data_IF_672714027174
#
_entry.id   IF_672714027174
#
_cell.length_a   1.000
_cell.length_b   1.000
_cell.length_c   1.000
_cell.angle_alpha   90.00
_cell.angle_beta   90.00
_cell.angle_gamma   90.00
#
_symmetry.space_group_name_H-M   'P 1'
#
loop_
_entity.id
_entity.type
_entity.pdbx_description
1 polymer ?
#
# COMPACT_ATOMS: atom_id res chain seq x y z
N UNK A 1 33.87 45.02 21.40
CA UNK A 1 34.66 44.15 22.93
C UNK A 1 33.09 43.56 23.59
N UNK A 2 33.07 42.73 23.64
CA UNK A 2 31.81 42.19 24.53
C UNK A 2 32.22 40.35 24.16
N UNK A 3 32.62 39.86 25.13
CA UNK A 3 33.38 38.59 25.35
C UNK A 3 32.24 37.38 25.68
N UNK A 4 32.11 36.64 24.81
CA UNK A 4 31.51 35.42 25.00
C UNK A 4 31.69 34.55 25.49
N UNK A 5 31.04 34.33 26.58
CA UNK A 5 31.55 32.97 28.15
C UNK A 5 30.96 31.40 26.91
N UNK A 6 31.99 30.75 27.24
CA UNK A 6 32.03 28.92 27.21
C UNK A 6 30.62 28.41 27.98
N UNK A 7 29.70 28.20 27.87
CA UNK A 7 29.32 26.96 28.49
C UNK A 7 29.27 25.73 27.94
N UNK A 8 29.89 24.84 28.60
CA UNK A 8 29.79 23.19 28.36
C UNK A 8 28.30 22.54 28.62
N UNK A 9 28.01 21.91 27.79
CA UNK A 9 27.08 21.28 27.93
C UNK A 9 27.80 19.74 28.43
N UNK A 10 27.26 19.26 29.48
CA UNK A 10 27.48 18.00 29.44
C UNK A 10 26.58 16.92 29.15
N UNK A 11 26.86 15.84 29.03
CA UNK A 11 25.56 14.96 28.35
C UNK A 11 24.63 14.39 29.21
N UNK A 12 23.26 14.60 28.72
CA UNK A 12 22.40 14.14 28.83
C UNK A 12 21.92 12.56 29.29
N UNK A 13 21.68 12.16 30.48
CA UNK A 13 21.59 10.82 30.53
C UNK A 13 20.18 10.61 31.14
N UNK A 14 18.95 10.21 30.20
CA UNK A 14 18.17 9.75 30.72
C UNK A 14 17.92 8.04 30.24
N UNK A 15 18.23 7.02 30.76
CA UNK A 15 17.78 6.10 30.96
C UNK A 15 17.36 5.42 32.33
N UNK A 16 16.13 5.78 32.12
CA UNK A 16 15.69 4.72 33.12
C UNK A 16 14.22 3.74 32.99
N UNK A 17 15.19 2.92 32.97
CA UNK A 17 14.20 1.10 33.21
C UNK A 17 12.95 1.31 33.91
N UNK A 18 12.08 1.14 33.46
CA UNK A 18 10.45 1.24 34.18
C UNK A 18 10.82 -0.08 34.38
N UNK A 19 10.98 -1.00 35.99
CA UNK A 19 10.48 -2.10 36.38
C UNK A 19 9.27 -2.30 36.92
N UNK A 20 8.56 -2.71 36.39
CA UNK A 20 6.99 -2.97 36.78
C UNK A 20 7.31 -4.72 38.03
N UNK A 21 6.66 -4.53 39.17
CA UNK A 21 6.79 -4.96 39.96
C UNK A 21 5.81 -5.62 39.90
N UNK A 22 5.78 -6.92 39.86
CA UNK A 22 4.35 -7.90 39.32
C UNK A 22 4.31 -8.28 41.37
N UNK A 23 2.74 -7.30 41.80
CA UNK A 23 2.03 -8.04 42.79
C UNK A 23 1.10 -9.29 43.04
N UNK A 24 1.31 -9.54 43.65
CA UNK A 24 0.78 -11.07 44.26
C UNK A 24 -0.44 -11.22 43.95
N UNK A 25 -1.27 -12.21 43.13
CA UNK A 25 -2.80 -12.59 43.16
C UNK A 25 -2.80 -13.35 43.88
N UNK A 26 -4.01 -13.42 44.74
CA UNK A 26 -4.33 -14.79 45.52
C UNK A 26 -4.48 -15.85 44.56
N UNK A 27 -4.32 -17.46 44.53
CA UNK A 27 -5.06 -18.77 44.18
C UNK A 27 -5.98 -18.47 44.60
N UNK A 28 -7.13 -18.70 43.87
CA UNK A 28 -8.80 -19.33 43.99
C UNK A 28 -8.99 -20.39 43.32
N UNK A 29 -9.49 -21.40 44.02
CA UNK A 29 -9.64 -22.84 43.69
C UNK A 29 -9.60 -23.35 42.33
N UNK A 30 -9.10 -24.74 42.19
CA UNK A 30 -9.56 -25.41 41.00
C UNK A 30 -10.68 -25.75 41.08
N UNK A 31 -11.64 -25.01 39.66
CA UNK A 31 -12.80 -25.87 39.23
C UNK A 31 -12.52 -26.72 37.66
N UNK A 32 -12.76 -27.81 37.65
CA UNK A 32 -12.47 -28.54 36.76
C UNK A 32 -13.29 -28.27 35.70
N UNK A 33 -12.49 -27.92 34.50
CA UNK A 33 -13.34 -27.03 33.24
C UNK A 33 -13.45 -28.27 31.96
N UNK A 34 -14.55 -28.56 32.21
CA UNK A 34 -14.90 -29.93 31.34
C UNK A 34 -13.99 -29.60 29.43
N UNK A 35 -13.91 -30.64 28.95
CA UNK A 35 -12.50 -30.17 27.49
C UNK A 35 -14.17 -29.61 26.77
N UNK A 36 -14.45 -28.42 26.23
CA UNK A 36 -14.95 -27.50 25.28
C UNK A 36 -14.12 -27.85 24.05
N UNK A 37 -14.29 -27.92 22.89
CA UNK A 37 -13.66 -28.16 21.55
C UNK A 37 -13.83 -26.84 21.44
N UNK A 38 -12.14 -26.11 21.25
CA UNK A 38 -12.40 -24.56 20.49
C UNK A 38 -13.62 -24.76 19.55
N UNK A 39 -14.69 -23.61 19.53
CA UNK A 39 -15.13 -23.47 18.62
C UNK A 39 -14.57 -23.86 16.90
N UNK A 40 -15.05 -24.39 16.09
CA UNK A 40 -14.55 -24.36 14.32
C UNK A 40 -14.31 -22.80 14.28
N UNK A 41 -13.44 -22.04 13.87
CA UNK A 41 -13.27 -20.60 13.23
C UNK A 41 -14.50 -20.73 12.12
N UNK A 42 -15.04 -20.33 12.12
CA UNK A 42 -16.53 -20.40 11.11
C UNK A 42 -15.03 -19.24 9.96
N UNK A 43 -14.79 -20.51 9.00
CA UNK A 43 -14.21 -20.20 7.75
C UNK A 43 -15.23 -19.50 7.06
N UNK A 44 -15.01 -17.89 6.79
CA UNK A 44 -15.81 -17.11 6.04
C UNK A 44 -15.15 -17.52 4.59
N UNK A 45 -16.36 -18.22 4.30
CA UNK A 45 -15.77 -19.02 2.62
C UNK A 45 -15.92 -17.35 2.05
N UNK A 46 -14.64 -17.31 1.38
CA UNK A 46 -14.06 -16.26 0.20
C UNK A 46 -15.14 -16.91 -0.65
N UNK A 47 -15.97 -15.57 -1.40
CA UNK A 47 -16.99 -15.69 -2.56
C UNK A 47 -16.09 -16.93 -3.51
N UNK A 48 -17.25 -17.45 -4.23
CA UNK A 48 -16.83 -18.35 -4.82
C UNK A 48 -15.47 -18.11 -6.04
N UNK A 49 -14.30 -18.27 -6.39
CA UNK A 49 -13.32 -18.41 -7.33
C UNK A 49 -14.21 -18.20 -8.77
N UNK A 50 -14.78 -16.71 -9.12
CA UNK A 50 -15.13 -16.70 -10.46
C UNK A 50 -13.51 -16.44 -11.01
N UNK A 51 -13.78 -16.95 -12.16
CA UNK A 51 -13.12 -16.74 -12.94
C UNK A 51 -11.53 -15.50 -13.47
N UNK A 52 -11.12 -15.39 -12.19
CA UNK A 52 -9.85 -14.27 -12.43
C UNK A 52 -9.15 -14.26 -13.73
N UNK A 53 -8.83 -13.51 -14.10
CA UNK A 53 -8.62 -13.21 -15.60
C UNK A 53 -6.74 -13.74 -14.66
N UNK A 54 -6.09 -14.28 -15.73
CA UNK A 54 -4.70 -14.71 -15.12
C UNK A 54 -3.66 -13.61 -15.86
N UNK A 55 -3.13 -12.72 -14.47
CA UNK A 55 -2.34 -11.43 -15.21
C UNK A 55 -0.94 -12.25 -15.19
N UNK A 56 0.33 -11.59 -15.70
CA UNK A 56 1.54 -11.36 -15.81
C UNK A 56 1.96 -10.58 -15.36
N UNK A 57 3.45 -10.22 -15.25
CA UNK A 57 4.58 -9.30 -14.64
C UNK A 57 4.23 -8.41 -16.36
N UNK A 58 4.22 -7.15 -16.08
CA UNK A 58 4.46 -6.32 -17.17
C UNK A 58 4.89 -5.39 -17.34
N UNK A 59 6.36 -5.26 -18.35
CA UNK A 59 7.29 -4.23 -18.55
C UNK A 59 6.18 -3.29 -18.80
N UNK A 60 5.84 -1.88 -17.77
CA UNK A 60 5.34 -0.08 -17.99
C UNK A 60 6.12 0.92 -18.84
N UNK A 61 7.89 0.93 -18.24
CA UNK A 61 8.64 1.56 -18.85
C UNK A 61 10.00 1.01 -18.64
N UNK A 62 10.95 1.50 -19.13
CA UNK A 62 12.45 0.81 -18.78
C UNK A 62 13.19 0.39 -17.76
N UNK A 63 13.04 -0.92 -17.55
CA UNK A 63 13.59 -1.97 -16.26
C UNK A 63 12.46 -1.99 -15.36
N UNK A 64 11.07 -1.33 -15.48
CA UNK A 64 10.34 -1.17 -14.67
C UNK A 64 9.26 -1.87 -15.28
N UNK A 65 8.86 -2.88 -14.03
CA UNK A 65 7.57 -3.36 -14.32
C UNK A 65 6.50 -3.60 -13.06
N UNK A 66 5.51 -3.93 -13.67
CA UNK A 66 3.92 -3.82 -12.61
C UNK A 66 3.98 -5.55 -12.77
N UNK A 67 3.56 -5.57 -11.33
CA UNK A 67 3.18 -7.27 -10.72
C UNK A 67 1.50 -6.94 -10.34
N UNK A 68 0.84 -7.38 -11.29
CA UNK A 68 -0.34 -7.14 -10.72
C UNK A 68 -1.27 -8.85 -10.49
N UNK A 69 -2.04 -8.69 -9.64
CA UNK A 69 -3.17 -9.08 -9.35
C UNK A 69 -4.49 -8.78 -9.06
N UNK A 70 -5.51 -9.41 -9.02
CA UNK A 70 -6.83 -9.23 -8.80
C UNK A 70 -7.85 -9.57 -8.57
N UNK A 71 -8.71 -8.96 -7.32
CA UNK A 71 -9.07 -9.36 -6.72
C UNK A 71 -10.56 -9.24 -7.21
N UNK A 72 -11.58 -9.80 -7.21
CA UNK A 72 -13.19 -9.71 -7.69
C UNK A 72 -14.00 -8.73 -7.07
N UNK A 73 -14.53 -7.92 -7.59
CA UNK A 73 -15.38 -6.70 -7.44
C UNK A 73 -17.05 -6.87 -7.53
N UNK A 74 -17.35 -8.03 -8.19
CA UNK A 74 -18.17 -8.45 -8.81
C UNK A 74 -19.14 -7.74 -9.81
N UNK A 75 -19.90 -8.21 -10.43
CA UNK A 75 -20.74 -8.01 -11.73
C UNK A 75 -19.27 -8.17 -13.03
N UNK A 76 -18.27 -9.00 -12.84
CA UNK A 76 -17.58 -9.04 -13.78
C UNK A 76 -16.02 -7.32 -13.42
N UNK A 77 -16.38 -7.15 -12.73
CA UNK A 77 -15.44 -6.28 -12.34
C UNK A 77 -13.97 -6.74 -11.29
N UNK A 78 -12.74 -5.87 -11.38
CA UNK A 78 -11.78 -6.69 -10.37
C UNK A 78 -11.17 -4.91 -10.02
N UNK A 79 -10.96 -5.02 -8.89
CA UNK A 79 -10.22 -4.54 -7.87
C UNK A 79 -8.65 -4.88 -8.75
N UNK A 80 -7.22 -3.96 -9.01
CA UNK A 80 -6.51 -4.40 -9.01
C UNK A 80 -5.62 -4.28 -7.98
N UNK A 81 -4.83 -5.18 -7.20
CA UNK A 81 -3.90 -5.28 -6.39
C UNK A 81 -2.63 -5.41 -6.84
N UNK A 82 -1.95 -4.11 -7.33
CA UNK A 82 -0.70 -4.34 -8.00
C UNK A 82 0.65 -4.17 -7.15
N UNK A 83 1.61 -4.45 -7.33
CA UNK A 83 2.80 -4.00 -7.15
C UNK A 83 3.92 -3.45 -8.33
N UNK A 84 5.33 -3.22 -7.83
CA UNK A 84 5.92 -2.95 -8.94
C UNK A 84 7.54 -3.44 -8.54
N UNK A 85 8.40 -3.65 -9.73
CA UNK A 85 9.30 -3.77 -9.82
C UNK A 85 10.48 -2.70 -10.39
N UNK A 86 11.60 -2.11 -10.19
CA UNK A 86 12.30 -1.62 -10.69
C UNK A 86 13.65 -2.52 -10.78
N UNK A 87 14.54 -2.78 -11.81
CA UNK A 87 15.35 -3.91 -12.11
C UNK A 87 16.80 -3.35 -11.99
N UNK A 88 16.71 -1.82 -11.85
CA UNK A 88 18.02 -1.35 -12.31
C UNK A 88 19.37 -1.69 -11.56
N UNK A 89 20.94 -0.84 -11.31
CA UNK A 89 21.46 -1.92 -11.17
C UNK A 89 21.33 -2.40 -9.70
N UNK A 90 20.59 -1.70 -8.67
CA UNK A 90 20.49 -2.38 -7.24
C UNK A 90 18.43 -2.57 -7.77
N UNK A 91 18.08 -3.53 -7.86
CA UNK A 91 16.67 -3.49 -7.82
C UNK A 91 15.98 -3.75 -6.45
N UNK A 92 14.67 -2.92 -7.04
CA UNK A 92 13.84 -2.33 -5.89
C UNK A 92 13.10 -3.41 -5.79
N UNK A 93 11.76 -3.95 -4.78
CA UNK A 93 10.81 -4.53 -4.66
C UNK A 93 9.88 -3.20 -4.31
N UNK A 94 8.78 -3.18 -4.87
CA UNK A 94 7.66 -2.06 -4.47
C UNK A 94 6.44 -2.69 -4.34
N UNK A 95 6.39 -2.12 -2.50
CA UNK A 95 5.40 -3.08 -2.12
C UNK A 95 5.09 -4.73 -2.26
N UNK A 96 4.16 -5.01 -1.60
CA UNK A 96 4.17 -6.98 -1.46
C UNK A 96 3.42 -7.70 -1.95
N UNK A 97 1.53 -6.76 -2.21
CA UNK A 97 0.80 -7.35 -2.61
C UNK A 97 -0.33 -7.99 -1.69
N UNK A 98 -1.12 -8.57 -1.89
CA UNK A 98 -2.25 -9.10 -0.55
C UNK A 98 -2.31 -10.31 -0.09
N UNK A 99 -1.93 -11.04 1.17
CA UNK A 99 -1.96 -12.42 1.82
C UNK A 99 -2.46 -13.47 0.90
N UNK A 100 -3.94 -12.75 0.14
CA UNK A 100 -4.75 -13.79 -0.68
C UNK A 100 -4.16 -13.94 -2.09
N UNK A 101 -3.01 -13.08 -2.85
CA UNK A 101 -2.24 -14.02 -3.86
C UNK A 101 -0.80 -13.74 -3.65
N UNK A 102 -0.68 -14.06 -2.11
CA UNK A 102 0.61 -14.15 -1.87
C UNK A 102 1.46 -14.90 -2.66
N UNK A 103 1.37 -16.47 -2.81
CA UNK A 103 1.87 -17.31 -3.60
C UNK A 103 2.16 -17.05 -5.30
N UNK A 104 0.97 -16.54 -5.81
CA UNK A 104 1.18 -16.32 -7.18
C UNK A 104 1.82 -14.46 -7.16
N UNK A 105 2.31 -13.75 -6.34
CA UNK A 105 2.13 -12.77 -6.53
C UNK A 105 4.35 -13.46 -6.23
N UNK A 106 4.44 -13.90 -5.53
CA UNK A 106 6.04 -14.57 -5.19
C UNK A 106 6.61 -15.04 -6.94
N UNK A 107 5.64 -16.01 -7.28
CA UNK A 107 5.95 -16.23 -8.19
C UNK A 107 6.14 -15.38 -9.25
N UNK A 108 5.12 -14.15 -9.48
CA UNK A 108 5.38 -13.11 -10.43
C UNK A 108 6.15 -11.94 -10.19
N UNK A 109 7.02 -11.73 -8.87
CA UNK A 109 7.74 -10.60 -8.90
C UNK A 109 9.71 -11.60 -9.49
N UNK A 110 9.76 -13.04 -8.36
CA UNK A 110 11.13 -13.18 -8.98
C UNK A 110 11.30 -14.11 -10.06
N UNK A 111 9.95 -13.76 -11.46
CA UNK A 111 10.11 -14.30 -12.23
C UNK A 111 10.62 -12.81 -13.50
N UNK A 112 10.46 -12.12 -12.78
CA UNK A 112 11.38 -10.33 -13.11
C UNK A 112 12.69 -10.13 -12.26
N UNK A 113 12.80 -10.76 -11.34
CA UNK A 113 14.44 -10.08 -10.24
C UNK A 113 14.68 -11.56 -9.61
N UNK A 114 15.43 -11.83 -9.66
CA UNK A 114 16.57 -13.02 -9.03
C UNK A 114 16.40 -12.46 -7.06
N UNK A 115 15.88 -12.48 -5.71
CA UNK A 115 15.80 -12.87 -4.82
C UNK A 115 17.82 -11.74 -4.02
N UNK A 116 18.40 -12.85 -4.46
CA UNK A 116 19.83 -12.53 -3.99
C UNK A 116 20.29 -10.75 -4.67
N UNK A 117 19.81 -10.43 -5.61
CA UNK A 117 19.95 -9.05 -6.33
C UNK A 117 19.43 -8.59 -6.09
N UNK A 118 17.79 -8.01 -5.10
CA UNK A 118 17.23 -7.59 -4.39
C UNK A 118 17.70 -6.69 -3.61
N UNK A 119 17.98 -5.15 -3.50
CA UNK A 119 18.92 -4.28 -2.62
C UNK A 119 17.90 -3.56 -1.78
N UNK A 120 16.61 -3.41 -2.61
CA UNK A 120 15.41 -2.61 -1.64
C UNK A 120 13.90 -3.08 -1.73
N UNK A 121 13.51 -2.94 -0.63
CA UNK A 121 12.05 -3.49 -0.62
C UNK A 121 11.54 -2.25 0.23
N UNK A 122 11.18 -1.23 -0.78
CA UNK A 122 10.01 0.26 -0.59
C UNK A 122 8.67 -0.02 -0.01
N UNK A 123 8.10 0.02 0.89
CA UNK A 123 6.96 -0.02 1.20
C UNK A 123 6.04 1.00 1.80
N UNK A 124 5.51 1.12 0.60
CA UNK A 124 4.46 2.87 0.50
C UNK A 124 3.44 2.98 1.91
N UNK A 125 2.78 1.76 2.34
CA UNK A 125 2.16 1.87 3.42
C UNK A 125 2.18 0.85 4.39
N UNK A 126 1.42 0.56 5.55
CA UNK A 126 1.22 -0.91 6.29
C UNK A 126 0.01 -1.36 5.84
N UNK A 127 -1.23 -1.02 4.85
CA UNK A 127 -1.88 -2.07 4.77
C UNK A 127 -2.25 -3.28 4.43
N UNK A 128 -2.71 -4.06 4.63
CA UNK A 128 -2.87 -5.66 4.17
C UNK A 128 -2.66 -6.11 2.93
N UNK A 129 -3.05 -5.54 1.63
CA UNK A 129 -2.97 -5.20 0.84
C UNK A 129 -1.60 -5.01 0.01
N UNK A 130 -0.52 -4.43 0.31
CA UNK A 130 0.62 -3.60 0.09
C UNK A 130 1.52 -4.56 1.01
N UNK A 131 1.73 -5.37 2.29
CA UNK A 131 2.31 -6.04 3.27
C UNK A 131 2.35 -7.63 2.58
N UNK A 132 1.41 -8.55 1.90
CA UNK A 132 1.09 -9.21 2.19
C UNK A 132 2.11 -10.44 2.48
N UNK A 133 2.85 -9.90 1.51
CA UNK A 133 4.44 -10.95 1.32
C UNK A 133 5.30 -10.55 1.92
N UNK A 134 5.26 -9.60 2.45
CA UNK A 134 6.55 -8.95 2.84
C UNK A 134 7.57 -9.95 4.10
N UNK A 135 7.16 -10.60 4.92
CA UNK A 135 8.15 -11.35 5.45
C UNK A 135 8.52 -12.91 5.02
N UNK A 136 7.77 -13.01 3.59
CA UNK A 136 8.43 -13.79 2.44
C UNK A 136 9.47 -12.98 1.58
N UNK A 137 9.52 -11.82 1.25
CA UNK A 137 10.19 -10.86 0.76
C UNK A 137 11.92 -10.74 1.89
N UNK A 138 11.33 -10.47 3.10
CA UNK A 138 12.76 -10.11 3.90
C UNK A 138 13.10 -11.35 4.09
N UNK A 139 12.67 -12.48 4.21
CA UNK A 139 13.45 -13.67 4.39
C UNK A 139 14.37 -14.29 3.01
N UNK A 140 13.72 -14.00 1.78
CA UNK A 140 14.01 -14.38 0.11
C UNK A 140 15.64 -13.22 0.25
N UNK A 141 15.07 -12.49 -0.17
CA UNK A 141 16.13 -11.28 -0.38
C UNK A 141 17.27 -10.62 0.83
N UNK A 142 17.79 -11.53 1.59
CA UNK A 142 18.43 -11.15 2.66
C UNK A 142 19.17 -9.90 2.71
N UNK A 143 19.85 -9.73 1.29
CA UNK A 143 20.63 -8.42 1.10
C UNK A 143 19.91 -6.92 1.22
N UNK A 144 18.63 -7.14 0.74
CA UNK A 144 17.40 -6.14 1.08
C UNK A 144 17.41 -4.92 1.93
N UNK A 145 17.20 -3.81 1.78
CA UNK A 145 16.81 -2.61 3.05
C UNK A 145 15.45 -2.41 2.97
N UNK A 146 14.89 -2.80 3.81
CA UNK A 146 13.62 -2.30 3.62
C UNK A 146 13.31 -0.70 3.82
N UNK A 147 12.99 0.31 3.08
CA UNK A 147 12.45 1.53 3.08
C UNK A 147 11.20 1.59 3.58
N UNK A 148 11.20 2.53 4.64
CA UNK A 148 9.62 2.64 5.54
C UNK A 148 9.45 3.41 6.09
N UNK A 149 8.93 4.13 7.24
CA UNK A 149 8.51 5.24 8.43
C UNK A 149 8.31 4.56 9.41
N UNK A 150 8.40 5.66 10.43
CA UNK A 150 8.24 5.41 11.79
C UNK A 150 6.68 4.49 12.12
N UNK A 151 6.04 5.54 11.60
CA UNK A 151 4.67 4.68 11.52
C UNK A 151 4.21 3.39 11.44
N UNK A 152 4.77 3.26 10.17
CA UNK A 152 4.05 2.22 9.24
C UNK A 152 4.82 0.38 10.58
N UNK A 153 6.24 0.75 11.32
CA UNK A 153 6.74 -0.28 11.71
C UNK A 153 6.37 0.16 13.26
N UNK A 154 5.85 0.63 13.83
CA UNK A 154 4.93 0.69 14.94
C UNK A 154 3.90 -0.39 14.81
N UNK A 155 3.06 -0.12 13.18
CA UNK A 155 1.68 -0.90 13.00
C UNK A 155 1.95 -2.15 12.73
N UNK A 156 2.66 -2.45 11.86
CA UNK A 156 3.35 -3.66 11.85
C UNK A 156 3.87 -4.82 12.87
N UNK A 157 4.34 -3.64 13.71
CA UNK A 157 5.05 -4.37 14.93
C UNK A 157 4.36 -5.08 15.42
N UNK A 158 2.61 -4.87 16.12
CA UNK A 158 1.93 -5.40 16.06
C UNK A 158 1.27 -7.05 15.81
N UNK A 159 1.51 -6.95 14.64
CA UNK A 159 0.86 -8.27 13.49
C UNK A 159 2.15 -8.82 13.10
N UNK A 160 3.49 -8.44 13.04
CA UNK A 160 4.56 -8.67 12.60
C UNK A 160 5.50 -8.96 13.30
N UNK A 161 6.02 -9.15 14.84
CA UNK A 161 7.26 -9.01 16.08
C UNK A 161 8.59 -9.45 15.59
N UNK A 162 9.14 -10.20 14.22
CA UNK A 162 10.12 -9.88 13.76
C UNK A 162 10.29 -9.58 12.64
N UNK A 163 10.31 -8.27 12.33
CA UNK A 163 10.84 -7.29 11.45
C UNK A 163 12.21 -6.75 12.19
N UNK A 164 12.98 -7.02 10.84
CA UNK A 164 14.55 -7.01 10.65
C UNK A 164 14.86 -4.98 11.15
N UNK A 165 14.64 -4.34 12.37
CA UNK A 165 14.92 -3.30 12.24
C UNK A 165 16.40 -2.53 12.09
N UNK A 166 17.75 -3.70 11.92
CA UNK A 166 18.69 -2.95 11.47
C UNK A 166 18.88 -3.41 9.97
N UNK A 167 17.74 -4.16 9.31
CA UNK A 167 17.75 -3.46 7.77
C UNK A 167 17.06 -2.55 7.36
N UNK A 168 16.64 -1.66 8.08
CA UNK A 168 15.84 -0.70 7.93
C UNK A 168 16.35 0.58 7.45
N UNK A 169 15.50 1.42 6.81
CA UNK A 169 15.47 2.52 6.74
C UNK A 169 14.11 3.56 6.48
N UNK A 170 14.40 4.43 7.28
CA UNK A 170 12.74 5.53 7.92
C UNK A 170 12.84 6.89 6.88
N UNK A 171 12.28 6.83 5.82
CA UNK A 171 12.46 7.91 4.86
C UNK A 171 11.05 8.33 4.62
N UNK A 172 10.92 9.56 4.86
CA UNK A 172 9.47 10.92 5.03
C UNK A 172 9.51 11.03 3.76
N UNK A 173 7.94 11.38 2.91
CA UNK A 173 8.41 12.67 1.99
C UNK A 173 9.18 13.62 1.32
N UNK A 174 9.39 13.81 0.31
CA UNK A 174 10.34 14.72 0.41
C UNK A 174 12.13 14.42 0.22
N UNK A 175 12.52 13.14 1.05
CA UNK A 175 13.47 12.42 1.00
C UNK A 175 13.60 11.51 -0.04
N UNK A 176 15.00 10.47 -0.32
CA UNK A 176 14.79 9.94 -1.64
C UNK A 176 16.31 9.18 -0.78
N UNK A 177 16.62 8.00 -1.88
CA UNK A 177 17.58 6.90 -1.92
C UNK A 177 18.43 6.75 -2.99
N UNK A 178 19.40 6.44 -3.30
CA UNK A 178 20.09 5.93 -3.79
C UNK A 178 19.70 4.18 -4.61
N UNK A 179 19.44 4.21 -5.41
CA UNK A 179 19.44 2.78 -5.91
C UNK A 179 20.75 2.05 -7.11
N UNK A 180 21.85 2.65 -7.09
CA UNK A 180 22.98 2.71 -7.69
C UNK A 180 23.48 3.52 -9.43
N UNK A 181 22.19 3.43 -9.85
CA UNK A 181 21.78 4.09 -10.93
C UNK A 181 21.18 4.99 -11.16
N UNK A 182 20.03 5.06 -10.09
CA UNK A 182 19.15 6.13 -10.44
C UNK A 182 18.74 6.49 -8.64
N UNK A 183 18.44 7.95 -8.65
CA UNK A 183 18.05 8.53 -6.83
C UNK A 183 16.46 8.21 -6.92
N UNK A 184 15.86 7.49 -6.42
CA UNK A 184 14.76 7.26 -6.20
C UNK A 184 13.75 8.39 -5.34
N UNK A 185 12.80 8.81 -5.37
CA UNK A 185 12.21 10.23 -4.66
C UNK A 185 10.54 9.97 -3.93
N UNK A 186 11.04 9.90 -2.97
CA UNK A 186 9.29 10.03 -1.88
C UNK A 186 8.83 11.14 -1.97
N UNK A 187 7.73 10.53 -2.40
CA UNK A 187 6.15 12.18 -2.37
C UNK A 187 5.20 11.55 -1.42
N UNK A 188 4.62 12.75 -0.76
CA UNK A 188 2.80 12.38 -0.66
C UNK A 188 1.95 12.51 -1.46
N UNK A 189 1.39 11.31 -1.82
CA UNK A 189 0.50 11.30 -3.20
C UNK A 189 -0.72 11.97 -2.83
N UNK A 190 -1.27 12.75 -3.46
CA UNK A 190 -2.71 13.41 -3.46
C UNK A 190 -4.28 12.57 -2.80
N UNK A 191 -4.21 11.45 -2.85
CA UNK A 191 -5.25 10.35 -2.04
C UNK A 191 -4.47 9.54 -1.64
N UNK A 192 -4.86 9.33 -0.09
CA UNK A 192 -4.20 8.32 0.29
C UNK A 192 -4.88 8.44 1.80
N UNK A 193 -4.86 6.88 2.44
CA UNK A 193 -5.51 6.95 3.58
C UNK A 193 -5.33 6.72 5.54
N UNK A 194 -4.07 7.11 5.29
CA UNK A 194 -3.04 7.18 6.32
C UNK A 194 -1.70 8.06 6.45
N UNK A 195 -1.31 8.42 7.64
CA UNK A 195 -0.17 9.10 7.82
C UNK A 195 1.26 8.57 7.18
N UNK A 196 1.14 6.65 7.14
CA UNK A 196 2.20 6.29 6.35
C UNK A 196 2.41 6.25 5.11
N UNK A 197 1.52 6.90 4.28
CA UNK A 197 1.13 6.60 2.87
C UNK A 197 2.06 7.15 2.62
N UNK A 198 3.39 6.78 1.24
CA UNK A 198 4.34 7.24 0.46
C UNK A 198 4.42 6.96 -0.78
N UNK A 199 4.76 7.55 -1.95
CA UNK A 199 4.65 7.47 -2.98
C UNK A 199 6.62 7.39 -3.99
N UNK A 200 6.54 6.69 -4.90
CA UNK A 200 7.72 6.81 -5.46
C UNK A 200 8.22 7.11 -6.64
N UNK A 201 8.93 8.12 -6.83
CA UNK A 201 9.33 8.30 -8.60
C UNK A 201 10.37 8.29 -8.71
N UNK A 202 11.01 7.50 -9.89
CA UNK A 202 11.89 6.94 -10.68
C UNK A 202 12.26 8.09 -12.05
N UNK A 203 13.24 9.17 -11.89
CA UNK A 203 13.43 10.08 -12.30
C UNK A 203 13.87 9.55 -13.83
N UNK A 204 14.79 8.60 -13.75
CA UNK A 204 15.50 8.32 -14.77
C UNK A 204 14.41 7.82 -16.21
N UNK A 205 13.58 7.11 -15.78
CA UNK A 205 12.87 6.43 -16.13
C UNK A 205 11.22 6.95 -16.92
N UNK A 206 11.01 8.54 -15.59
CA UNK A 206 9.71 9.34 -15.47
C UNK A 206 8.71 7.84 -14.62
N UNK A 207 8.61 7.35 -14.24
CA UNK A 207 7.83 6.55 -13.53
C UNK A 207 7.63 6.44 -12.23
N UNK A 208 6.36 6.79 -11.74
CA UNK A 208 5.98 7.07 -10.63
C UNK A 208 4.94 5.82 -9.94
N UNK A 209 5.00 5.40 -8.90
CA UNK A 209 3.99 4.87 -8.25
C UNK A 209 3.42 5.85 -7.08
N UNK A 210 1.92 5.76 -7.52
CA UNK A 210 0.88 6.88 -6.97
C UNK A 210 0.13 6.14 -5.86
N UNK A 211 0.48 4.84 -5.44
CA UNK A 211 -0.22 4.16 -4.42
C UNK A 211 -1.82 4.03 -4.53
N UNK A 212 -2.57 4.38 -3.44
CA UNK A 212 -4.10 4.21 -3.72
C UNK A 212 -4.59 5.58 -4.49
N UNK A 213 -3.78 6.64 -4.89
CA UNK A 213 -4.18 7.54 -5.32
C UNK A 213 -4.70 6.71 -7.15
N UNK A 214 -5.70 7.20 -7.82
CA UNK A 214 -5.66 6.39 -9.45
C UNK A 214 -6.56 5.35 -9.13
N UNK A 215 -7.28 4.65 -8.00
CA UNK A 215 -8.01 3.45 -7.88
C UNK A 215 -9.20 3.42 -8.97
N UNK A 216 -9.33 2.55 -9.77
CA UNK A 216 -10.94 2.18 -10.18
C UNK A 216 -10.81 0.80 -10.88
N UNK A 217 -11.55 0.30 -10.59
CA UNK A 217 -12.71 -1.14 -10.95
C UNK A 217 -12.08 -1.44 -12.27
N UNK A 218 -11.61 -2.64 -13.25
CA UNK A 218 -11.58 -3.05 -14.34
C UNK A 218 -12.34 -4.52 -14.78
N UNK A 219 -12.45 -4.39 -16.05
CA UNK A 219 -12.93 -5.60 -16.43
C UNK A 219 -11.84 -6.83 -16.46
N UNK A 220 -10.25 -6.01 -16.00
CA UNK A 220 -9.65 -7.06 -15.94
C UNK A 220 -8.20 -6.34 -16.99
N UNK A 221 -8.86 -5.64 -17.43
CA UNK A 221 -7.10 -4.50 -18.60
C UNK A 221 -6.80 -3.96 -17.52
N UNK A 222 -5.61 -3.51 -17.23
CA UNK A 222 -4.12 -3.07 -16.59
C UNK A 222 -3.89 -1.44 -17.29
N UNK A 223 -4.20 -1.30 -17.90
CA UNK A 223 -3.83 -0.69 -19.03
C UNK A 223 -4.82 0.44 -19.40
N UNK A 224 -4.40 1.87 -19.02
CA UNK A 224 -5.87 2.44 -19.31
C UNK A 224 -6.16 2.65 -21.19
N UNK A 225 -4.97 2.49 -21.90
CA UNK A 225 -5.42 2.36 -23.31
C UNK A 225 -6.39 1.57 -23.84
N UNK A 226 -6.53 0.51 -22.85
CA UNK A 226 -7.32 -0.64 -23.19
C UNK A 226 -8.53 -0.41 -22.35
N UNK A 227 -8.70 0.54 -21.94
CA UNK A 227 -10.12 0.57 -21.18
C UNK A 227 -11.32 1.46 -21.78
N UNK A 228 -12.69 1.34 -21.60
CA UNK A 228 -13.39 2.00 -21.81
C UNK A 228 -13.98 3.69 -20.74
N UNK A 229 -13.76 4.66 -21.20
CA UNK A 229 -13.63 6.00 -21.09
C UNK A 229 -14.72 5.86 -19.59
N UNK A 230 -15.75 5.40 -19.75
CA UNK A 230 -16.54 5.26 -18.66
C UNK A 230 -16.01 4.81 -17.16
N UNK A 231 -15.20 3.73 -17.84
CA UNK A 231 -14.32 2.70 -16.91
C UNK A 231 -13.73 4.30 -15.83
N UNK A 232 -12.55 4.42 -16.55
CA UNK A 232 -11.69 6.17 -16.31
C UNK A 232 -12.67 6.91 -15.27
N UNK A 233 -13.94 7.26 -16.04
CA UNK A 233 -14.65 8.11 -14.97
C UNK A 233 -15.08 7.53 -13.53
N UNK A 234 -15.01 6.38 -13.68
CA UNK A 234 -14.74 5.82 -12.03
C UNK A 234 -13.81 6.41 -10.78
N UNK A 235 -12.67 6.73 -11.27
CA UNK A 235 -11.56 7.71 -10.23
C UNK A 235 -12.10 8.26 -9.43
N UNK A 236 -12.72 9.04 -9.87
CA UNK A 236 -13.43 10.34 -8.77
C UNK A 236 -14.03 9.59 -7.36
N UNK A 237 -14.99 8.63 -7.77
CA UNK A 237 -15.57 8.06 -6.93
C UNK A 237 -15.11 7.53 -5.83
N UNK A 238 -13.97 6.72 -6.26
CA UNK A 238 -13.18 5.42 -5.71
C UNK A 238 -12.15 5.87 -5.03
N UNK A 239 -11.33 7.48 -5.39
CA UNK A 239 -10.28 8.29 -4.83
C UNK A 239 -11.09 9.23 -3.65
N UNK A 240 -12.44 9.34 -4.07
CA UNK A 240 -13.62 10.01 -2.78
C UNK A 240 -13.52 8.91 -1.77
N UNK A 241 -13.76 7.69 -1.74
CA UNK A 241 -13.73 6.83 -0.66
C UNK A 241 -12.68 6.36 0.22
N UNK A 242 -11.18 6.23 -1.12
CA UNK A 242 -10.35 6.03 0.04
C UNK A 242 -9.55 7.37 0.73
N UNK A 243 -10.16 8.24 0.47
CA UNK A 243 -9.89 9.54 1.10
C UNK A 243 -11.02 10.36 1.70
N UNK A 244 -11.91 10.50 2.08
CA UNK A 244 -13.14 10.70 2.23
C UNK A 244 -12.93 12.25 3.45
N UNK A 245 -11.89 12.64 3.68
CA UNK A 245 -11.28 13.70 4.18
C UNK A 245 -11.03 14.62 3.13
N UNK A 246 -10.94 14.46 1.80
CA UNK A 246 -11.13 15.78 0.78
C UNK A 246 -11.96 16.37 0.97
N UNK A 247 -13.29 16.13 1.31
CA UNK A 247 -14.88 16.98 1.70
C UNK A 247 -14.22 18.13 2.57
N UNK A 248 -13.12 18.33 3.23
CA UNK A 248 -13.15 19.13 4.29
C UNK A 248 -11.78 19.91 3.83
N UNK A 249 -10.89 19.40 2.68
CA UNK A 249 -9.83 20.43 2.39
C UNK A 249 -10.13 21.24 1.93
N UNK A 250 -8.81 22.77 1.88
CA UNK A 250 -8.85 23.71 1.21
C UNK A 250 -8.58 23.52 -0.09
N UNK A 251 -9.67 23.97 -1.27
CA UNK A 251 -9.19 23.16 -2.62
C UNK A 251 -8.05 24.08 -3.06
N UNK A 252 -7.46 25.49 -3.04
CA UNK A 252 -6.49 26.01 -3.37
C UNK A 252 -5.26 25.38 -2.57
N UNK A 253 -5.23 24.66 -1.18
CA UNK A 253 -4.16 24.24 -0.79
C UNK A 253 -3.96 23.23 -1.43
N UNK A 254 -5.06 22.50 -1.61
CA UNK A 254 -4.72 20.99 -2.35
C UNK A 254 -4.43 20.59 -3.89
N UNK A 255 -5.15 21.65 -4.54
CA UNK A 255 -4.38 21.80 -6.26
C UNK A 255 -3.48 22.17 -5.78
N UNK A 256 -2.53 22.74 -5.23
CA UNK A 256 -1.39 23.14 -5.08
C UNK A 256 -0.08 22.36 -4.93
N UNK A 257 -1.00 21.04 -3.82
CA UNK A 257 -0.60 19.76 -3.33
C UNK A 257 -0.48 18.86 -4.80
N UNK A 258 -1.57 18.48 -5.94
CA UNK A 258 -1.19 18.22 -7.34
C UNK A 258 -0.80 18.54 -7.78
N UNK A 259 -0.39 19.89 -8.54
CA UNK A 259 0.30 20.50 -8.90
C UNK A 259 1.81 19.99 -8.57
N UNK A 260 2.00 20.27 -7.62
CA UNK A 260 3.25 19.79 -7.11
C UNK A 260 3.88 18.05 -7.21
N UNK A 261 3.11 17.41 -7.35
CA UNK A 261 3.17 15.81 -7.36
C UNK A 261 2.84 15.59 -9.17
N UNK A 262 2.28 16.30 -10.12
CA UNK A 262 2.58 16.17 -11.81
C UNK A 262 3.51 17.12 -11.96
N UNK A 263 4.10 17.76 -11.54
CA UNK A 263 5.48 18.47 -11.48
C UNK A 263 7.17 17.77 -11.18
N UNK A 264 6.88 16.77 -11.16
CA UNK A 264 7.65 15.46 -11.22
C UNK A 264 7.94 15.19 -12.46
N UNK A 265 6.79 15.09 -13.40
CA UNK A 265 7.26 15.05 -15.19
C UNK A 265 6.68 13.13 -14.94
N UNK A 266 6.11 13.02 -14.31
CA UNK A 266 5.83 11.44 -14.89
C UNK A 266 5.23 11.05 -16.07
N UNK A 267 5.48 10.20 -16.88
CA UNK A 267 5.41 9.77 -18.02
C UNK A 267 4.23 8.47 -17.93
N UNK A 268 4.65 7.07 -17.42
CA UNK A 268 3.92 6.67 -16.69
C UNK A 268 3.54 6.39 -15.17
N UNK A 269 2.65 6.17 -15.26
CA UNK A 269 2.19 6.20 -13.80
C UNK A 269 1.37 5.37 -13.50
N UNK A 270 1.68 4.41 -12.55
CA UNK A 270 1.21 3.24 -12.32
C UNK A 270 0.68 3.52 -10.38
N UNK A 271 -0.59 3.05 -9.89
CA UNK A 271 -1.16 2.56 -8.92
C UNK A 271 -1.66 1.16 -8.42
N UNK A 272 -1.57 1.13 -7.22
CA UNK A 272 -1.93 0.20 -6.60
C UNK A 272 -3.10 -0.69 -6.83
N UNK A 273 -4.03 0.46 -6.71
CA UNK A 273 -5.19 -0.13 -7.59
C UNK A 273 -6.24 0.20 -8.38
N UNK A 274 -5.69 1.00 -9.65
CA UNK A 274 -6.01 1.02 -10.42
C UNK A 274 -5.23 0.73 -11.89
N UNK A 275 -5.53 1.26 -12.93
CA UNK A 275 -4.71 0.76 -14.52
C UNK A 275 -3.26 2.09 -14.45
N UNK A 276 -2.53 1.32 -15.24
CA UNK A 276 -1.65 1.98 -15.90
C UNK A 276 -1.82 3.26 -16.93
N UNK A 277 -1.90 4.67 -16.24
CA UNK A 277 -2.11 5.71 -16.92
C UNK A 277 -0.79 6.59 -17.67
N UNK A 278 -0.79 7.23 -18.80
CA UNK A 278 0.16 7.71 -19.68
C UNK A 278 -0.84 8.96 -20.72
N UNK A 279 0.11 9.87 -20.84
CA UNK A 279 -0.29 10.85 -22.17
C UNK A 279 -1.89 11.66 -21.08
N UNK A 280 -2.61 11.87 -22.43
CA UNK A 280 -3.88 12.13 -22.16
C UNK A 280 -4.63 11.49 -20.88
N UNK A 281 -4.26 10.84 -20.53
CA UNK A 281 -5.45 9.62 -19.32
C UNK A 281 -4.95 10.36 -18.29
N UNK A 282 -3.40 10.28 -18.48
CA UNK A 282 -2.97 10.49 -17.02
C UNK A 282 -3.30 12.53 -16.56
N UNK A 283 -3.15 12.87 -17.69
CA UNK A 283 -3.53 14.39 -17.76
C UNK A 283 -5.06 15.05 -16.88
N UNK A 284 -5.86 13.94 -17.78
CA UNK A 284 -7.14 14.10 -17.34
C UNK A 284 -7.59 13.55 -15.71
N UNK A 285 -6.56 12.54 -15.20
CA UNK A 285 -6.73 11.73 -14.07
C UNK A 285 -6.07 12.97 -13.19
N UNK A 286 -5.34 13.82 -13.09
CA UNK A 286 -4.83 14.94 -12.30
C UNK A 286 -5.82 15.58 -12.42
N UNK A 287 -6.35 16.21 -13.59
CA UNK A 287 -7.34 17.33 -13.93
C UNK A 287 -8.51 17.15 -13.05
N UNK A 288 -9.30 15.61 -12.64
CA UNK A 288 -10.18 14.77 -12.37
C UNK A 288 -9.52 14.92 -10.39
N UNK A 289 -8.58 15.02 -10.37
CA UNK A 289 -7.84 15.07 -8.98
C UNK A 289 -8.09 16.95 -8.31
N UNK A 290 -8.35 17.75 -9.02
CA UNK A 290 -7.87 18.95 -8.70
C UNK A 290 -9.58 19.14 -8.57
N UNK A 291 -10.60 18.84 -8.77
CA UNK A 291 -11.79 18.54 -8.64
C UNK A 291 -12.61 18.14 -7.53
N UNK A 292 -11.69 17.19 -6.34
CA UNK A 292 -11.97 16.47 -5.53
C UNK A 292 -12.37 17.24 -4.10
N UNK A 293 -10.84 17.81 -3.81
CA UNK A 293 -11.25 18.74 -2.67
C UNK A 293 -12.61 19.48 -2.61
N UNK A 294 -13.13 19.52 -1.61
CA UNK A 294 -14.40 20.73 -0.92
C UNK A 294 -15.67 19.89 -1.75
N UNK A 295 -15.51 18.54 -2.53
CA UNK A 295 -16.80 17.88 -2.71
C UNK A 295 -17.36 17.00 -1.86
N UNK A 296 -18.71 16.47 -1.81
CA UNK A 296 -19.45 15.88 -1.29
C UNK A 296 -18.97 14.50 -1.18
N UNK A 297 -18.88 13.40 0.25
CA UNK A 297 -18.40 12.24 0.32
C UNK A 297 -18.88 11.32 -0.48
N UNK A 298 -18.90 10.32 -1.30
CA UNK A 298 -19.84 9.60 -1.52
C UNK A 298 -19.83 8.23 -0.96
N UNK A 299 -21.04 8.18 0.15
CA UNK A 299 -21.25 6.94 0.55
C UNK A 299 -20.54 5.65 0.45
N UNK A 300 -19.86 4.81 1.49
CA UNK A 300 -19.58 3.59 0.90
C UNK A 300 -20.73 2.87 0.80
N UNK A 301 -20.75 1.68 0.31
CA UNK A 301 -22.20 0.41 0.82
C UNK A 301 -22.01 0.23 2.24
N UNK A 302 -23.65 0.04 2.38
CA UNK A 302 -23.94 -0.06 3.88
C UNK A 302 -24.26 -1.47 3.89
N UNK A 303 -25.23 -1.84 5.21
CA UNK A 303 -26.02 -2.88 5.60
C UNK A 303 -26.90 -3.15 4.69
N UNK A 304 -27.21 -2.93 3.71
CA UNK A 304 -27.77 -3.51 2.64
C UNK A 304 -27.03 -4.17 1.25
N UNK A 305 -25.91 -4.01 1.17
CA UNK A 305 -25.24 -4.82 0.47
C UNK A 305 -24.79 -5.85 0.94
N UNK A 306 -24.74 -5.98 2.33
CA UNK A 306 -24.21 -7.05 3.00
C UNK A 306 -25.70 -7.95 2.91
N UNK A 307 -26.51 -7.47 3.54
CA UNK A 307 -27.82 -8.37 3.25
C UNK A 307 -27.95 -9.15 1.96
N UNK A 308 -27.57 -8.01 1.28
CA UNK A 308 -27.59 -8.96 -0.56
C UNK A 308 -26.35 -10.25 -0.72
N UNK A 309 -25.30 -9.79 0.08
CA UNK A 309 -24.38 -10.84 -0.26
C UNK A 309 -24.83 -11.93 0.62
N UNK A 310 -24.97 -12.00 1.95
CA UNK A 310 -25.34 -12.98 2.61
C UNK A 310 -27.14 -13.99 2.19
N UNK A 311 -27.72 -13.21 1.68
CA UNK A 311 -28.75 -13.62 1.29
C UNK A 311 -28.73 -15.24 0.49
N UNK A 312 -28.12 -15.75 -0.14
CA UNK A 312 -28.08 -16.79 -1.09
C UNK A 312 -27.23 -17.85 0.05
N UNK A 313 -26.91 -17.34 0.91
CA UNK A 313 -25.94 -18.39 1.74
C UNK A 313 -26.74 -18.75 3.25
N UNK A 314 -27.46 -17.98 3.11
CA UNK A 314 -29.12 -18.14 4.71
C UNK A 314 -29.94 -19.44 3.33
N UNK A 315 -30.02 -19.06 2.24
CA UNK A 315 -31.10 -20.01 1.46
C UNK A 315 -30.55 -21.55 1.24
N UNK A 316 -29.32 -21.49 1.43
CA UNK A 316 -28.53 -23.18 1.35
C UNK A 316 -28.37 -23.80 2.56
N UNK A 317 -28.37 -22.76 3.42
CA UNK A 317 -28.63 -23.51 5.23
C UNK A 317 -29.63 -23.64 5.56
N UNK A 318 -30.69 -23.39 5.09
CA UNK A 318 -31.93 -23.79 5.25
C UNK A 318 -33.07 -24.72 4.69
N UNK A 319 -32.16 -25.61 3.52
CA UNK A 319 -32.42 -26.78 2.50
C UNK A 319 -31.76 -27.42 2.82
#
# INVERSE_FOLDING_TARGET
MLRLSNARTGPCRVARRMALTADVVPRRAEHHLDHHNPPQEATVNPLPPTDVPATRAQQIAPETWLIPNLAPAGNGLYLPVNSMVIRGRQPVIVDTGAPLHRALWLEKVFSVVEPEDVRWIFLSHDDGDHTGGLLDVLERCRNATLVTNFFSVERLALEKPALPLERMRWIEPGGSFDAGDRVLQLFRPPVFDGPTTRGLFDPTTAAMWIVDTFACLTPGSLDAADLPQDVLAQMPAMNSAVSPWHAWLDRASYGRHVDAVEAFGARTVASAHGPVLRGEQLDDAFDQLRGLAGTPIIPTPGQELLDMLIAPTLVEAAA
#
